data_IF_512376198710
#
_entry.id   IF_512376198710
#
_cell.length_a   1.000
_cell.length_b   1.000
_cell.length_c   1.000
_cell.angle_alpha   90.00
_cell.angle_beta   90.00
_cell.angle_gamma   90.00
#
_symmetry.space_group_name_H-M   'P 1'
#
loop_
_entity.id
_entity.type
_entity.pdbx_description
1 polymer ?
#
# COMPACT_ATOMS: atom_id res chain seq x y z
N UNK A 1 -7.97 0.10 -25.28
CA UNK A 1 -6.51 -0.35 -24.58
C UNK A 1 -6.12 0.57 -24.04
N UNK A 2 -6.38 1.65 -22.84
CA UNK A 2 -5.08 2.16 -22.17
C UNK A 2 -4.15 1.51 -21.88
N UNK A 3 -3.16 2.26 -22.00
CA UNK A 3 -1.91 1.48 -21.76
C UNK A 3 -1.35 1.60 -20.32
N UNK A 4 -0.25 0.65 -19.52
CA UNK A 4 -0.29 0.59 -18.25
C UNK A 4 -0.49 2.15 -17.41
N UNK A 5 -0.90 2.25 -16.88
CA UNK A 5 -0.89 3.77 -15.66
C UNK A 5 0.26 3.80 -15.26
N UNK A 6 1.32 4.87 -15.66
CA UNK A 6 2.37 4.95 -15.07
C UNK A 6 1.80 5.82 -13.81
N UNK A 7 2.74 5.41 -12.20
CA UNK A 7 2.29 6.36 -10.94
C UNK A 7 2.41 7.74 -11.51
N UNK A 8 4.05 8.71 -11.97
CA UNK A 8 4.28 9.52 -11.95
C UNK A 8 3.17 10.53 -13.31
N UNK A 9 2.24 9.83 -13.83
CA UNK A 9 1.37 10.94 -14.89
C UNK A 9 0.31 10.83 -14.55
N UNK A 10 -0.46 10.34 -13.25
CA UNK A 10 -1.69 9.86 -12.86
C UNK A 10 -2.04 10.92 -12.01
N UNK A 11 -3.15 11.22 -12.47
CA UNK A 11 -3.61 12.87 -11.28
C UNK A 11 -4.53 12.07 -10.19
N UNK A 12 -3.78 11.90 -9.30
CA UNK A 12 -4.85 11.35 -8.01
C UNK A 12 -5.66 12.53 -7.63
N UNK A 13 -6.99 11.71 -6.96
CA UNK A 13 -8.24 12.44 -6.50
C UNK A 13 -7.69 13.87 -5.46
N UNK A 14 -7.73 14.73 -5.03
CA UNK A 14 -7.25 15.76 -4.24
C UNK A 14 -7.47 15.37 -2.57
N UNK A 15 -8.73 14.51 -2.57
CA UNK A 15 -9.19 13.59 -1.11
C UNK A 15 -7.81 12.82 -0.67
N UNK A 16 -6.92 12.58 -1.38
CA UNK A 16 -6.05 11.41 -1.12
C UNK A 16 -4.87 12.19 -0.60
N UNK A 17 -4.44 13.20 -0.93
CA UNK A 17 -3.82 14.01 -0.53
C UNK A 17 -2.47 13.76 -0.61
N UNK A 18 -2.41 13.24 -1.69
CA UNK A 18 -0.89 12.64 -2.70
C UNK A 18 0.12 13.98 -3.14
N UNK A 19 1.51 14.08 -2.95
CA UNK A 19 2.19 14.80 -3.51
C UNK A 19 3.40 13.78 -3.35
N UNK A 20 3.40 12.88 -4.25
CA UNK A 20 4.74 11.70 -5.42
C UNK A 20 6.15 12.77 -5.02
N UNK A 21 6.48 13.87 -5.01
CA UNK A 21 7.15 14.90 -5.04
C UNK A 21 8.24 14.58 -3.53
N UNK A 22 7.41 14.39 -2.50
CA UNK A 22 7.44 14.40 -0.64
C UNK A 22 7.48 12.76 -0.61
N UNK A 23 7.18 11.46 -1.89
CA UNK A 23 7.00 10.33 -1.20
C UNK A 23 8.46 9.42 -1.50
N UNK A 24 8.47 8.91 -1.03
CA UNK A 24 9.97 7.47 -1.49
C UNK A 24 9.72 7.02 -2.23
N UNK A 25 10.25 6.62 -3.62
CA UNK A 25 9.97 5.39 -4.42
C UNK A 25 11.16 5.06 -4.32
N UNK A 26 10.37 3.33 -3.89
CA UNK A 26 11.63 1.78 -4.49
C UNK A 26 11.68 1.24 -5.28
N UNK A 27 12.94 0.66 -5.57
CA UNK A 27 13.31 0.18 -6.55
C UNK A 27 12.29 -0.66 -7.64
N UNK A 28 11.25 -0.95 -6.52
CA UNK A 28 10.11 -1.68 -7.60
C UNK A 28 9.19 -1.44 -8.03
N UNK A 29 9.42 0.57 -7.83
CA UNK A 29 8.25 0.92 -8.34
C UNK A 29 6.88 1.68 -7.30
N UNK A 30 7.33 1.13 -5.99
CA UNK A 30 6.34 1.37 -5.18
C UNK A 30 6.81 2.70 -4.54
N UNK A 31 5.79 3.76 -4.35
CA UNK A 31 5.72 5.17 -3.56
C UNK A 31 5.02 4.77 -1.85
N UNK A 32 6.01 5.09 -1.21
CA UNK A 32 5.66 5.15 0.33
C UNK A 32 5.78 6.45 1.00
N UNK A 33 5.27 7.08 1.96
CA UNK A 33 5.45 8.36 2.88
C UNK A 33 4.84 7.52 4.34
N UNK A 34 5.63 7.92 5.07
CA UNK A 34 5.62 7.41 6.47
C UNK A 34 4.97 8.63 7.18
N UNK A 35 3.25 8.74 7.63
CA UNK A 35 2.79 9.51 8.01
C UNK A 35 2.80 9.88 9.65
N UNK A 36 3.34 8.92 9.98
CA UNK A 36 3.53 8.48 11.69
C UNK A 36 4.76 7.47 11.97
N UNK A 37 5.57 7.19 12.27
CA UNK A 37 6.76 6.66 12.30
C UNK A 37 6.44 5.55 13.34
N UNK A 38 5.78 5.60 14.40
CA UNK A 38 5.55 4.60 15.24
C UNK A 38 6.55 4.15 15.81
N UNK A 39 6.54 3.28 16.64
CA UNK A 39 7.54 2.86 18.17
C UNK A 39 7.47 1.43 17.93
N UNK A 40 8.78 1.31 18.98
CA UNK A 40 8.87 -0.32 19.10
C UNK A 40 10.00 -0.86 17.85
N UNK A 41 10.20 -2.22 17.84
CA UNK A 41 11.13 -2.79 16.57
C UNK A 41 10.21 -3.02 15.33
N UNK A 42 10.99 -2.91 14.16
CA UNK A 42 10.48 -2.64 12.82
C UNK A 42 9.85 -3.94 12.36
N UNK A 43 8.85 -3.86 11.76
CA UNK A 43 8.04 -5.16 11.08
C UNK A 43 9.17 -5.33 9.96
N UNK A 44 9.67 -7.27 10.05
CA UNK A 44 10.16 -7.68 9.66
C UNK A 44 9.97 -9.26 8.64
N UNK A 45 10.46 -9.62 7.83
CA UNK A 45 9.70 -10.89 6.98
C UNK A 45 9.73 -11.93 8.16
N UNK A 46 8.89 -12.78 8.90
CA UNK A 46 8.75 -13.70 9.37
C UNK A 46 7.24 -13.17 10.60
N UNK A 47 7.40 -12.15 10.83
CA UNK A 47 6.45 -11.56 11.96
C UNK A 47 5.57 -11.67 11.47
N UNK A 48 4.23 -11.97 12.67
CA UNK A 48 2.69 -11.85 12.56
C UNK A 48 2.57 -10.18 12.86
N UNK A 49 2.01 -10.08 11.87
CA UNK A 49 1.32 -8.18 11.77
C UNK A 49 0.06 -7.56 11.83
N UNK A 50 -0.60 -7.37 12.80
CA UNK A 50 -2.12 -6.69 12.59
C UNK A 50 -1.58 -5.72 12.10
N UNK A 51 -2.47 -5.38 10.94
CA UNK A 51 -2.56 -3.77 10.30
C UNK A 51 -4.53 -3.55 10.49
N UNK A 52 -4.62 -1.89 10.36
CA UNK A 52 -6.02 -1.62 9.88
C UNK A 52 -5.15 -1.04 8.28
N UNK A 53 -6.49 -0.98 8.07
CA UNK A 53 -6.45 -0.23 6.43
C UNK A 53 -7.26 0.16 5.93
N UNK A 54 -7.09 1.05 5.00
CA UNK A 54 -8.18 1.45 3.66
C UNK A 54 -6.98 1.80 2.42
N UNK A 55 -8.11 1.05 1.35
CA UNK A 55 -7.77 1.08 0.07
C UNK A 55 -8.74 2.17 -1.16
N UNK A 56 -8.21 2.84 -1.71
CA UNK A 56 -8.41 3.53 -2.59
C UNK A 56 -7.68 3.04 -3.65
N UNK A 57 -8.77 3.45 -4.94
CA UNK A 57 -8.36 3.83 -6.82
C UNK A 57 -7.81 5.29 -6.50
N UNK A 58 -7.42 5.48 -7.76
CA UNK A 58 -6.35 7.26 -8.11
C UNK A 58 -7.66 7.73 -7.85
N UNK A 59 -9.14 7.69 -8.41
CA UNK A 59 -9.77 8.89 -8.33
C UNK A 59 -10.63 9.15 -7.14
N UNK A 60 -10.24 8.03 -5.84
CA UNK A 60 -10.47 8.50 -5.03
C UNK A 60 -11.92 7.49 -4.16
N UNK A 61 -11.95 6.92 -4.64
CA UNK A 61 -13.18 5.68 -4.61
C UNK A 61 -12.68 4.40 -3.51
N UNK A 62 -13.05 4.15 -2.63
CA UNK A 62 -12.71 3.36 -1.65
C UNK A 62 -12.99 1.62 -2.19
N UNK A 63 -11.94 1.15 -2.53
CA UNK A 63 -12.66 -0.15 -2.74
C UNK A 63 -12.66 -1.38 -1.93
N UNK A 64 -11.57 -1.35 -0.38
CA UNK A 64 -11.56 -1.93 0.72
C UNK A 64 -11.21 -1.06 1.83
N UNK A 65 -11.41 -1.66 2.74
CA UNK A 65 -10.90 -1.27 4.59
C UNK A 65 -11.55 -2.28 5.58
N UNK A 66 -10.49 -1.90 6.19
CA UNK A 66 -10.40 -3.15 7.39
C UNK A 66 -9.32 -3.57 8.54
N UNK A 67 -9.41 -4.39 9.28
CA UNK A 67 -8.15 -4.82 9.89
C UNK A 67 -7.71 -6.49 9.68
N UNK A 68 -6.72 -7.34 9.57
CA UNK A 68 -6.51 -8.55 9.66
C UNK A 68 -4.69 -8.63 10.37
N UNK A 69 -4.99 -10.02 10.43
CA UNK A 69 -3.54 -10.57 10.68
C UNK A 69 -2.63 -11.18 9.49
N UNK A 70 -1.35 -11.04 9.17
CA UNK A 70 -1.19 -11.85 8.46
C UNK A 70 0.45 -11.83 8.77
N UNK A 71 1.53 -13.24 8.24
CA UNK A 71 2.80 -13.11 8.21
C UNK A 71 3.48 -12.67 6.98
N UNK A 72 4.01 -11.49 7.28
CA UNK A 72 4.71 -10.45 6.77
C UNK A 72 5.71 -11.41 5.66
N UNK A 73 5.98 -11.34 4.55
CA UNK A 73 6.94 -11.98 3.69
C UNK A 73 6.30 -13.10 3.05
N UNK A 74 5.21 -14.00 3.26
CA UNK A 74 4.87 -15.22 3.22
C UNK A 74 4.50 -15.21 1.91
N UNK A 75 3.71 -14.19 1.58
CA UNK A 75 3.01 -13.78 -0.18
C UNK A 75 2.12 -13.78 -0.02
N UNK A 76 0.87 -13.89 1.13
CA UNK A 76 -0.39 -13.75 2.06
C UNK A 76 -1.36 -12.67 1.27
N UNK A 77 -0.58 -11.56 1.06
CA UNK A 77 -1.10 -10.43 0.58
C UNK A 77 -0.37 -9.81 -0.61
N UNK A 78 -0.75 -9.28 -1.72
CA UNK A 78 -0.24 -8.43 -3.15
C UNK A 78 1.23 -8.00 -2.63
N UNK A 79 2.04 -8.13 -3.17
CA UNK A 79 3.50 -7.74 -3.54
C UNK A 79 3.48 -6.17 -2.48
N UNK A 80 2.87 -5.51 -3.25
CA UNK A 80 3.29 -3.97 -2.99
C UNK A 80 3.23 -4.01 -1.45
N UNK A 81 1.91 -4.27 -1.10
CA UNK A 81 1.29 -3.97 0.24
C UNK A 81 2.30 -4.79 1.52
N UNK A 82 2.97 -6.27 1.05
CA UNK A 82 3.65 -6.66 1.93
C UNK A 82 5.39 -5.96 2.07
N UNK A 83 5.73 -5.48 1.09
CA UNK A 83 6.51 -4.30 0.84
C UNK A 83 6.54 -3.21 1.31
N UNK A 84 5.26 -2.67 1.50
CA UNK A 84 5.18 -1.43 2.49
C UNK A 84 5.12 -1.59 3.87
N UNK A 85 4.40 -2.59 4.18
CA UNK A 85 4.46 -2.86 5.57
C UNK A 85 5.64 -3.13 6.37
N UNK A 86 6.64 -3.90 5.60
CA UNK A 86 8.19 -3.89 5.79
C UNK A 86 8.24 -2.37 6.34
N UNK A 87 9.40 -2.98 7.35
CA UNK A 87 9.98 -2.18 8.26
C UNK A 87 9.20 -0.82 9.54
N UNK A 88 7.68 -1.11 9.04
CA UNK A 88 7.06 -0.14 9.98
C UNK A 88 7.12 -1.06 11.41
N UNK A 89 6.56 0.13 12.21
CA UNK A 89 6.33 0.12 13.38
C UNK A 89 5.30 0.26 14.32
N UNK A 90 4.69 -0.96 15.62
CA UNK A 90 3.60 -0.86 15.94
C UNK A 90 3.36 1.34 16.06
N UNK A 91 1.75 1.03 16.12
CA UNK A 91 1.13 2.65 16.20
C UNK A 91 1.72 3.55 15.27
N UNK A 92 2.55 2.63 13.92
CA UNK A 92 3.29 3.67 12.65
C UNK A 92 1.89 3.46 11.96
N UNK A 93 1.92 4.94 10.88
CA UNK A 93 1.19 5.15 9.74
C UNK A 93 1.72 5.14 8.48
N UNK A 94 1.24 4.44 7.37
CA UNK A 94 2.23 4.49 6.41
C UNK A 94 1.00 4.71 4.87
N UNK A 95 1.16 5.48 4.27
CA UNK A 95 0.71 5.80 2.94
C UNK A 95 1.54 5.05 1.54
N UNK A 96 1.38 4.33 1.03
CA UNK A 96 1.87 3.65 -0.29
C UNK A 96 1.08 3.78 -1.32
N UNK A 97 1.66 3.29 -2.46
CA UNK A 97 1.11 3.52 -3.66
C UNK A 97 1.71 2.44 -4.70
N UNK A 98 0.57 1.64 -5.13
CA UNK A 98 0.72 0.27 -5.75
C UNK A 98 0.66 0.46 -7.14
N UNK A 99 1.37 0.05 -7.87
CA UNK A 99 1.46 -0.12 -9.32
C UNK A 99 1.12 -1.29 -9.81
N UNK A 100 0.60 -1.48 -10.78
CA UNK A 100 -0.03 -2.75 -11.18
C UNK A 100 0.72 -4.00 -11.16
N UNK A 101 1.95 -4.13 -11.52
CA UNK A 101 2.32 -4.77 -11.61
C UNK A 101 2.87 -5.62 -10.06
N UNK A 102 2.87 -4.69 -9.00
CA UNK A 102 2.70 -4.67 -7.42
C UNK A 102 1.67 -5.25 -7.33
N UNK A 103 0.43 -5.23 -7.29
CA UNK A 103 -1.05 -5.49 -7.51
C UNK A 103 -1.37 -6.37 -7.53
N UNK A 104 -2.65 -6.29 -8.21
CA UNK A 104 -3.62 -7.65 -9.15
C UNK A 104 -3.22 -7.25 -10.55
N UNK A 105 -2.41 -6.81 -11.32
CA UNK A 105 -2.15 -6.80 -12.32
C UNK A 105 -3.20 -6.69 -13.72
N UNK A 106 -2.80 -7.37 -14.53
CA UNK A 106 -3.83 -6.88 -15.54
C UNK A 106 -5.48 -7.86 -15.45
N UNK A 107 -5.15 -8.59 -14.59
CA UNK A 107 -6.61 -9.66 -14.16
C UNK A 107 -7.21 -8.75 -13.18
N UNK A 108 -6.86 -8.08 -12.80
CA UNK A 108 -7.98 -7.05 -11.54
C UNK A 108 -8.02 -8.09 -10.76
N UNK A 109 -8.86 -7.75 -9.63
CA UNK A 109 -9.82 -8.20 -8.30
C UNK A 109 -11.10 -7.96 -7.58
N UNK A 110 -12.25 -8.47 -7.63
CA UNK A 110 -13.50 -7.92 -7.31
C UNK A 110 -13.69 -6.42 -7.71
N UNK A 111 -13.78 -5.50 -7.13
CA UNK A 111 -13.87 -4.05 -6.82
C UNK A 111 -12.48 -3.16 -7.56
N UNK A 112 -11.72 -4.30 -7.83
CA UNK A 112 -10.29 -3.40 -8.45
C UNK A 112 -10.14 -4.07 -9.88
N UNK A 113 -10.25 -2.91 -10.64
CA UNK A 113 -10.19 -3.10 -12.18
C UNK A 113 -8.64 -3.60 -12.48
N UNK A 114 -8.67 -4.12 -13.72
CA UNK A 114 -7.52 -4.51 -14.58
C UNK A 114 -6.82 -2.89 -14.59
N UNK A 115 -5.36 -3.24 -14.43
CA UNK A 115 -4.29 -2.29 -14.77
C UNK A 115 -4.26 -1.51 -13.54
N UNK A 116 -5.00 -1.19 -12.40
CA UNK A 116 -5.21 -0.29 -11.28
C UNK A 116 -4.04 -0.17 -10.80
N UNK A 117 -4.00 1.17 -10.55
CA UNK A 117 -3.23 1.71 -9.13
C UNK A 117 -3.73 1.73 -8.14
N UNK A 118 -3.57 1.14 -6.68
CA UNK A 118 -4.45 1.04 -5.50
C UNK A 118 -3.35 2.41 -4.53
N UNK A 119 -3.98 3.17 -3.49
CA UNK A 119 -3.44 3.72 -2.51
C UNK A 119 -4.02 3.03 -1.45
N UNK A 120 -3.01 2.97 -0.55
CA UNK A 120 -3.62 2.26 0.88
C UNK A 120 -2.81 3.40 1.84
N UNK A 121 -3.86 3.79 2.94
CA UNK A 121 -3.29 3.72 4.03
C UNK A 121 -3.44 2.89 5.15
N UNK A 122 -1.91 2.66 5.84
CA UNK A 122 -1.88 1.53 6.49
C UNK A 122 -1.52 1.96 7.81
N UNK A 123 -2.13 0.94 9.33
CA UNK A 123 -1.96 1.16 10.68
C UNK A 123 -1.63 0.28 10.95
N UNK A 124 -0.14 -0.24 11.29
CA UNK A 124 0.77 -1.21 12.59
C UNK A 124 0.21 -1.13 13.62
N UNK A 125 -1.20 -2.24 14.13
CA UNK A 125 -1.18 -2.46 15.24
C UNK A 125 -0.93 -3.29 16.34
N UNK A 126 0.11 -4.50 15.96
CA UNK A 126 0.31 -5.06 16.89
C UNK A 126 2.09 -5.47 15.53
N UNK A 127 2.73 -6.34 16.18
CA UNK A 127 4.01 -6.91 15.52
C UNK A 127 4.48 -8.10 16.68
N UNK A 128 3.99 -9.27 16.43
CA UNK A 128 4.39 -11.14 17.07
C UNK A 128 5.56 -11.26 17.08
#
# INVERSE_FOLDING_TARGET
MTGPQVIEEVEFAPSLGINLASMTRTSSGLYYEDIAMGSGDPAAAGNEVEVAYTGWLTDGTTFDSGAFSFVLGAGQVVRGFDEGVTGMRVGGIRRIIIPPALGYGSQGSGPVPPDAIMIFRIEVLSIG
#
